data_IF_968500703799
#
_entry.id   IF_968500703799
#
_cell.length_a   1.000
_cell.length_b   1.000
_cell.length_c   1.000
_cell.angle_alpha   90.00
_cell.angle_beta   90.00
_cell.angle_gamma   90.00
#
_symmetry.space_group_name_H-M   'P 1'
#
loop_
_entity.id
_entity.type
_entity.pdbx_description
1 polymer ?
#
# COMPACT_ATOMS: atom_id res chain seq x y z
N UNK A 1 16.03 -29.57 -26.00
CA UNK A 1 17.25 -28.54 -26.51
C UNK A 1 17.30 -27.38 -25.70
N UNK A 2 17.13 -27.59 -24.06
CA UNK A 2 17.20 -26.53 -23.09
C UNK A 2 17.91 -26.79 -22.36
N UNK A 3 19.31 -26.17 -22.62
CA UNK A 3 20.60 -25.92 -22.08
C UNK A 3 20.84 -24.47 -22.65
N UNK A 4 20.73 -23.71 -21.42
CA UNK A 4 22.34 -22.44 -21.47
C UNK A 4 21.43 -21.13 -20.92
N UNK A 5 21.84 -20.83 -20.15
CA UNK A 5 20.84 -19.52 -19.51
C UNK A 5 20.81 -19.08 -17.79
N UNK A 6 21.61 -19.20 -17.13
CA UNK A 6 21.78 -18.74 -15.85
C UNK A 6 20.26 -18.98 -15.11
N UNK A 7 19.71 -20.32 -14.33
CA UNK A 7 18.53 -20.19 -13.82
C UNK A 7 18.52 -19.42 -12.23
N UNK A 8 17.91 -18.05 -12.03
CA UNK A 8 17.65 -17.54 -11.10
C UNK A 8 16.22 -16.84 -11.76
N UNK A 9 15.18 -18.24 -11.21
CA UNK A 9 13.70 -17.98 -12.04
C UNK A 9 13.14 -17.39 -10.62
N UNK A 10 12.71 -15.96 -10.98
CA UNK A 10 11.85 -15.17 -9.62
C UNK A 10 10.16 -15.69 -10.05
N UNK A 11 9.67 -16.23 -9.59
CA UNK A 11 8.18 -16.31 -9.64
C UNK A 11 7.87 -15.25 -8.70
N UNK A 12 6.95 -14.13 -9.42
CA UNK A 12 6.04 -13.52 -8.87
C UNK A 12 4.58 -13.66 -8.50
N UNK A 13 3.46 -14.09 -7.38
CA UNK A 13 2.28 -14.62 -7.36
C UNK A 13 2.23 -13.50 -6.75
N UNK A 14 1.40 -12.97 -7.78
CA UNK A 14 0.27 -11.32 -7.06
C UNK A 14 -0.82 -12.05 -6.25
N UNK A 15 -0.87 -11.57 -5.13
CA UNK A 15 -1.98 -12.26 -4.76
C UNK A 15 -2.59 -11.04 -3.86
N UNK A 16 -3.94 -9.98 -4.31
CA UNK A 16 -4.57 -8.34 -4.42
C UNK A 16 -4.90 -9.44 -2.53
N UNK A 17 -4.19 -9.09 -1.62
CA UNK A 17 -4.51 -9.60 -0.32
C UNK A 17 -4.15 -8.70 1.03
N UNK A 18 -5.30 -8.99 1.85
CA UNK A 18 -5.11 -8.36 2.88
C UNK A 18 -3.88 -8.64 4.14
N UNK A 19 -3.53 -7.86 4.64
CA UNK A 19 -1.97 -8.61 5.18
C UNK A 19 -2.20 -10.05 5.51
N UNK A 20 -3.62 -10.21 6.67
CA UNK A 20 -3.85 -11.47 7.00
C UNK A 20 -3.91 -12.11 6.14
N UNK A 21 -4.63 -12.50 4.50
CA UNK A 21 -4.68 -13.21 4.10
C UNK A 21 -3.54 -13.18 3.15
N UNK A 22 -2.47 -12.07 3.38
CA UNK A 22 -0.46 -13.09 2.77
C UNK A 22 0.03 -13.61 3.19
N UNK A 23 -0.59 -13.47 4.68
CA UNK A 23 0.02 -14.61 6.22
C UNK A 23 -0.83 -16.18 5.83
N UNK A 24 -2.15 -16.41 5.38
CA UNK A 24 -2.19 -17.55 5.13
C UNK A 24 -1.94 -17.72 4.35
N UNK A 25 -2.05 -17.37 2.97
CA UNK A 25 -1.56 -17.92 1.44
C UNK A 25 -0.30 -18.41 1.91
N UNK A 26 0.84 -17.45 2.56
CA UNK A 26 1.94 -17.79 2.97
C UNK A 26 2.41 -19.12 3.70
N UNK A 27 1.26 -19.59 5.09
CA UNK A 27 1.48 -21.00 5.55
C UNK A 27 0.92 -22.14 4.26
N UNK A 28 0.30 -21.57 3.33
CA UNK A 28 -0.61 -22.70 2.43
C UNK A 28 0.34 -23.10 1.64
N UNK A 29 1.12 -22.26 0.82
CA UNK A 29 2.31 -22.08 0.08
C UNK A 29 3.22 -23.16 0.95
N UNK A 30 3.74 -22.59 1.90
CA UNK A 30 4.68 -23.31 2.86
C UNK A 30 4.88 -24.80 2.96
N UNK A 31 3.15 -24.80 3.37
CA UNK A 31 2.66 -26.47 3.28
C UNK A 31 2.64 -27.02 2.01
N UNK A 32 2.26 -26.63 0.81
CA UNK A 32 1.84 -27.41 -0.51
C UNK A 32 3.09 -27.71 -0.91
N UNK A 33 4.08 -26.76 -0.62
CA UNK A 33 5.76 -26.77 -1.11
C UNK A 33 6.61 -28.07 -0.84
N UNK A 34 5.52 -28.82 0.10
CA UNK A 34 6.49 -29.93 1.19
C UNK A 34 6.08 -31.26 0.02
N UNK A 35 4.93 -30.76 -0.18
CA UNK A 35 4.26 -31.95 -1.45
C UNK A 35 4.89 -32.25 -3.17
N UNK A 36 5.71 -31.17 -3.60
CA UNK A 36 6.42 -30.54 -4.49
C UNK A 36 7.54 -31.68 -4.32
N UNK A 37 7.65 -32.05 -6.05
CA UNK A 37 8.96 -33.14 -5.87
C UNK A 37 9.94 -32.39 -6.17
N UNK A 38 10.93 -33.18 -5.34
CA UNK A 38 12.30 -32.49 -4.97
C UNK A 38 13.37 -32.34 -5.62
N UNK A 39 12.75 -32.65 -7.53
CA UNK A 39 13.96 -32.10 -8.98
C UNK A 39 13.47 -31.41 -9.38
N UNK A 40 12.39 -30.07 -8.52
CA UNK A 40 12.13 -28.49 -9.04
C UNK A 40 12.59 -27.79 -7.98
N UNK A 41 13.55 -28.29 -6.97
CA UNK A 41 14.31 -27.02 -5.94
C UNK A 41 12.98 -26.54 -5.26
N UNK A 42 14.02 -25.94 -4.04
CA UNK A 42 13.37 -25.35 -2.99
C UNK A 42 12.49 -24.02 -3.23
N UNK A 43 11.83 -23.47 -2.63
CA UNK A 43 10.96 -22.29 -2.97
C UNK A 43 11.66 -21.15 -1.57
N UNK A 44 11.46 -20.16 -1.85
CA UNK A 44 11.70 -19.02 -0.59
C UNK A 44 10.48 -18.10 -0.94
N UNK A 45 10.03 -18.33 -0.06
CA UNK A 45 8.39 -17.16 -0.18
C UNK A 45 9.12 -16.26 0.33
N UNK A 46 8.60 -14.54 0.29
CA UNK A 46 8.72 -13.33 0.07
C UNK A 46 7.37 -12.85 0.89
N UNK A 47 7.00 -12.28 1.63
CA UNK A 47 5.54 -11.45 1.69
C UNK A 47 6.41 -9.59 1.63
N UNK A 48 5.65 -9.19 0.72
CA UNK A 48 5.90 -7.72 0.74
C UNK A 48 4.38 -6.92 0.67
N UNK A 49 4.45 -5.90 1.65
CA UNK A 49 2.90 -4.76 1.88
C UNK A 49 3.72 -3.45 2.85
N UNK A 50 2.95 -3.28 2.47
CA UNK A 50 3.03 -1.06 2.99
C UNK A 50 3.77 -1.03 3.71
N UNK A 51 3.67 -2.01 5.29
CA UNK A 51 4.97 -1.35 6.11
C UNK A 51 5.63 -2.74 6.53
N UNK A 52 5.82 -3.93 6.08
CA UNK A 52 7.16 -4.78 5.45
C UNK A 52 8.47 -3.73 5.03
N UNK A 53 8.35 -2.44 4.74
CA UNK A 53 9.42 -1.54 3.76
C UNK A 53 10.48 -1.92 3.99
N UNK A 54 11.36 -2.66 5.23
CA UNK A 54 12.68 -2.90 5.54
C UNK A 54 12.45 -4.67 5.21
N UNK A 55 11.66 -5.40 4.92
CA UNK A 55 11.80 -6.71 4.48
C UNK A 55 11.31 -6.18 2.25
N UNK A 56 10.96 -5.33 2.19
CA UNK A 56 11.38 -4.61 0.66
C UNK A 56 12.69 -4.76 0.06
N UNK A 57 14.02 -4.07 1.34
CA UNK A 57 15.04 -4.45 1.16
C UNK A 57 15.82 -5.53 1.03
N UNK A 58 14.82 -6.56 1.83
CA UNK A 58 15.47 -8.55 1.25
C UNK A 58 15.53 -8.18 0.13
N UNK A 59 14.43 -8.16 -1.11
CA UNK A 59 13.58 -8.74 -2.38
C UNK A 59 14.93 -8.16 -3.21
N UNK A 60 15.74 -6.88 -2.63
CA UNK A 60 16.85 -6.64 -3.61
C UNK A 60 18.28 -6.97 -3.36
N UNK A 61 18.42 -7.43 -1.55
CA UNK A 61 19.83 -7.49 -1.29
C UNK A 61 20.05 -8.58 -1.99
N UNK A 62 19.36 -9.23 -2.99
CA UNK A 62 19.91 -11.03 -3.65
C UNK A 62 20.06 -10.76 -4.91
N UNK A 63 20.11 -9.73 -5.29
CA UNK A 63 20.33 -9.04 -6.90
C UNK A 63 21.56 -9.55 -7.44
N UNK A 64 21.93 -9.45 -8.33
CA UNK A 64 23.41 -10.24 -8.75
C UNK A 64 24.73 -9.86 -8.95
N UNK A 65 24.97 -8.64 -7.63
CA UNK A 65 25.76 -7.72 -7.58
C UNK A 65 25.82 -7.70 -6.07
N UNK A 66 25.19 -8.41 -5.29
CA UNK A 66 24.89 -8.54 -3.46
C UNK A 66 26.52 -9.60 -2.89
N UNK A 67 27.35 -8.88 -2.51
CA UNK A 67 28.70 -10.11 -2.01
C UNK A 67 28.27 -10.79 -1.04
N UNK A 68 28.11 -12.04 -1.03
CA UNK A 68 27.32 -13.19 -0.41
C UNK A 68 28.22 -12.69 1.23
N UNK A 69 27.11 -12.14 2.28
CA UNK A 69 27.25 -12.19 3.56
C UNK A 69 27.50 -13.94 4.21
N UNK A 70 28.60 -13.68 4.82
CA UNK A 70 28.95 -15.17 5.39
C UNK A 70 28.27 -15.58 7.20
N UNK A 71 27.40 -14.79 7.44
CA UNK A 71 26.70 -15.27 7.99
C UNK A 71 25.04 -15.51 8.20
N UNK A 72 25.10 -15.96 6.59
CA UNK A 72 23.50 -17.17 6.19
C UNK A 72 23.69 -18.54 6.56
N UNK A 73 23.93 -19.27 7.34
CA UNK A 73 24.54 -20.61 7.81
C UNK A 73 24.02 -21.78 6.83
N UNK A 74 23.05 -21.26 5.62
CA UNK A 74 22.67 -21.94 4.61
C UNK A 74 23.05 -22.04 3.27
N UNK A 75 24.02 -21.26 3.16
CA UNK A 75 25.32 -21.18 2.16
C UNK A 75 26.17 -22.13 2.15
N UNK A 76 25.43 -22.97 2.15
CA UNK A 76 25.89 -24.76 2.52
C UNK A 76 25.04 -25.58 1.27
N UNK A 77 24.90 -25.15 -0.13
CA UNK A 77 24.31 -25.86 -1.09
C UNK A 77 24.21 -25.35 -2.22
N UNK A 78 24.95 -25.39 -3.53
CA UNK A 78 24.76 -24.53 -5.02
C UNK A 78 23.12 -24.78 -5.58
N UNK A 79 22.25 -24.26 -4.75
CA UNK A 79 20.97 -24.92 -5.51
C UNK A 79 20.49 -23.73 -5.60
N UNK A 80 19.83 -23.83 -6.97
CA UNK A 80 18.77 -23.04 -7.73
C UNK A 80 17.20 -22.99 -6.54
N UNK A 81 17.61 -21.32 -6.05
CA UNK A 81 16.42 -21.03 -4.94
C UNK A 81 15.29 -20.60 -5.98
N UNK A 82 14.32 -20.81 -6.36
CA UNK A 82 13.33 -19.88 -6.80
C UNK A 82 12.48 -19.56 -5.80
N UNK A 83 12.34 -17.62 -5.96
CA UNK A 83 11.77 -17.20 -5.18
C UNK A 83 9.65 -16.76 -5.36
N UNK A 84 9.34 -17.14 -4.61
CA UNK A 84 7.51 -16.38 -4.32
C UNK A 84 7.70 -15.61 -3.77
N UNK A 85 7.17 -14.08 -4.52
CA UNK A 85 6.98 -12.95 -3.50
C UNK A 85 5.50 -12.39 -3.62
N UNK A 86 4.99 -12.62 -2.51
CA UNK A 86 3.88 -12.57 -2.46
C UNK A 86 3.04 -10.99 -2.06
N UNK A 87 2.34 -9.85 -2.58
CA UNK A 87 2.46 -8.74 -2.78
C UNK A 87 0.12 -7.87 -3.08
N UNK A 88 0.86 -6.97 -2.18
CA UNK A 88 -0.63 -5.97 -2.57
C UNK A 88 -1.09 -5.42 -3.36
N UNK A 89 -1.94 -4.25 -3.68
CA UNK A 89 -1.68 -3.22 -4.59
C UNK A 89 -0.25 -2.44 -4.86
N UNK A 90 0.47 -2.18 -3.88
CA UNK A 90 1.30 -1.22 -3.86
C UNK A 90 2.81 -1.84 -4.61
N UNK A 91 2.55 -2.65 -4.67
CA UNK A 91 3.97 -4.07 -5.67
C UNK A 91 3.58 -3.67 -7.24
N UNK A 92 2.45 -3.07 -7.58
CA UNK A 92 1.75 -2.70 -8.96
C UNK A 92 2.80 -1.31 -8.93
N UNK A 93 3.14 -0.13 -8.65
CA UNK A 93 3.52 1.02 -8.48
C UNK A 93 5.28 0.90 -8.38
N UNK A 94 5.31 0.34 -7.26
CA UNK A 94 7.04 0.70 -6.36
C UNK A 94 7.84 -0.13 -6.73
N UNK A 95 7.66 -1.73 -7.87
CA UNK A 95 8.75 -2.56 -7.36
C UNK A 95 9.00 -2.81 -8.95
N UNK A 96 10.23 -2.45 -9.82
CA UNK A 96 10.43 -2.62 -10.95
C UNK A 96 11.18 -4.24 -10.45
N UNK A 97 10.66 -5.08 -10.00
CA UNK A 97 11.09 -6.47 -9.83
C UNK A 97 11.91 -6.91 -10.43
N UNK A 98 13.00 -6.57 -11.15
CA UNK A 98 13.84 -7.21 -12.01
C UNK A 98 14.04 -8.71 -12.01
N UNK A 99 13.87 -9.17 -12.31
CA UNK A 99 14.34 -10.96 -13.45
C UNK A 99 12.57 -11.66 -12.75
N UNK A 100 11.35 -10.77 -12.36
CA UNK A 100 10.12 -11.55 -12.50
C UNK A 100 9.55 -12.26 -13.83
N UNK A 101 9.64 -13.69 -13.54
CA UNK A 101 8.86 -14.34 -15.02
C UNK A 101 7.79 -14.91 -14.66
N UNK A 102 6.91 -14.52 -13.84
CA UNK A 102 6.01 -15.54 -13.68
C UNK A 102 5.09 -14.17 -12.95
N UNK A 103 3.83 -14.30 -13.02
CA UNK A 103 2.55 -13.44 -11.88
C UNK A 103 1.59 -14.10 -12.44
N UNK A 104 1.09 -14.28 -10.87
CA UNK A 104 -0.67 -14.80 -11.10
C UNK A 104 -1.02 -13.55 -10.64
N UNK A 105 -2.16 -13.08 -11.33
CA UNK A 105 -3.26 -12.00 -11.20
C UNK A 105 -4.67 -12.19 -10.64
N UNK A 106 -5.18 -11.77 -9.22
CA UNK A 106 -6.29 -11.81 -8.93
C UNK A 106 -7.23 -11.18 -9.35
N UNK A 107 -6.88 -9.98 -10.17
CA UNK A 107 -8.21 -9.07 -10.58
C UNK A 107 -8.58 -8.09 -9.61
N UNK A 108 -8.16 -8.37 -8.45
CA UNK A 108 -8.41 -7.81 -6.81
C UNK A 108 -7.70 -6.55 -6.52
N UNK A 109 -8.63 -5.99 -5.98
CA UNK A 109 -7.64 -4.60 -4.86
C UNK A 109 -8.43 -4.36 -3.74
N UNK A 110 -8.00 -4.45 -1.94
CA UNK A 110 -8.81 -3.43 -1.25
C UNK A 110 -8.44 -2.21 -1.45
N UNK A 111 -9.73 -1.63 -1.28
CA UNK A 111 -10.51 0.28 -1.15
C UNK A 111 -10.68 0.31 -0.44
N UNK A 112 -10.31 1.32 0.54
CA UNK A 112 -11.06 1.82 1.70
C UNK A 112 -11.85 2.95 0.92
N UNK A 113 -13.30 2.55 1.40
CA UNK A 113 -14.43 3.91 0.82
C UNK A 113 -14.45 4.74 2.04
N UNK A 114 -13.97 6.17 1.41
CA UNK A 114 -13.69 6.99 2.55
C UNK A 114 -15.39 7.29 3.01
N UNK A 115 -16.21 7.21 2.39
CA UNK A 115 -17.71 7.78 3.22
C UNK A 115 -18.15 6.92 4.06
N UNK A 116 -17.48 5.61 4.56
CA UNK A 116 -17.55 4.66 5.47
C UNK A 116 -16.38 4.11 6.21
N UNK A 117 -15.57 4.33 6.19
CA UNK A 117 -14.60 3.59 6.57
C UNK A 117 -14.40 2.14 6.30
N UNK A 118 -14.88 1.67 5.19
CA UNK A 118 -14.94 0.43 5.13
C UNK A 118 -14.11 -0.03 4.13
N UNK A 119 -13.27 -1.00 4.26
CA UNK A 119 -12.91 -1.48 3.11
C UNK A 119 -13.41 -2.51 2.25
N UNK A 120 -13.12 -2.77 1.07
CA UNK A 120 -14.32 -3.56 0.60
C UNK A 120 -13.23 -4.08 -0.82
N UNK A 121 -13.21 -5.22 -1.23
CA UNK A 121 -12.65 -5.71 -2.74
C UNK A 121 -13.68 -5.60 -3.54
N UNK A 122 -12.37 -4.65 -4.78
CA UNK A 122 -13.01 -4.47 -5.69
C UNK A 122 -12.08 -4.79 -7.20
N UNK A 123 -12.37 -4.34 -8.23
CA UNK A 123 -11.38 -5.16 -9.14
C UNK A 123 -10.79 -4.27 -9.67
N UNK A 124 -9.08 -4.35 -10.06
CA UNK A 124 -8.10 -3.20 -10.54
C UNK A 124 -8.45 -2.97 -11.37
N UNK A 125 -7.71 -1.98 -12.10
CA UNK A 125 -8.09 -1.13 -13.28
C UNK A 125 -7.09 -1.88 -14.81
N UNK A 126 -7.42 -2.43 -15.60
CA UNK A 126 -6.27 -2.63 -17.07
C UNK A 126 -5.18 -2.37 -16.78
N UNK A 127 -5.15 -0.92 -16.97
CA UNK A 127 -3.46 -0.37 -16.56
C UNK A 127 -3.06 -1.48 -15.85
N UNK A 128 -3.40 -1.18 -14.61
CA UNK A 128 -2.54 -1.77 -13.53
C UNK A 128 -2.26 -3.09 -13.29
N UNK A 129 -3.26 -4.17 -13.43
CA UNK A 129 -3.57 -5.79 -14.44
C UNK A 129 -2.45 -5.45 -14.91
N UNK A 130 -1.98 -4.81 -16.30
CA UNK A 130 -1.08 -4.83 -17.41
C UNK A 130 0.33 -4.25 -16.91
N UNK A 131 0.84 -3.33 -15.91
CA UNK A 131 1.87 -3.31 -15.13
C UNK A 131 2.20 -4.08 -14.80
N UNK A 132 1.65 -5.09 -13.88
CA UNK A 132 1.85 -5.94 -12.97
C UNK A 132 2.91 -7.20 -13.80
N UNK A 133 2.09 -7.28 -15.23
CA UNK A 133 2.70 -8.83 -16.29
C UNK A 133 4.60 -7.94 -16.56
N UNK A 134 4.96 -9.00 -16.48
CA UNK A 134 6.28 -9.36 -17.15
C UNK A 134 6.63 -8.36 -18.65
N UNK A 135 7.15 -7.18 -18.97
CA UNK A 135 6.94 -6.83 -20.21
C UNK A 135 7.84 -7.78 -21.73
N UNK A 136 8.66 -8.36 -21.53
CA UNK A 136 9.21 -9.07 -22.79
C UNK A 136 9.69 -10.36 -22.58
N UNK A 137 9.31 -10.92 -21.26
CA UNK A 137 9.69 -12.95 -21.30
C UNK A 137 9.46 -13.29 -20.16
N UNK A 138 7.62 -13.54 -19.87
CA UNK A 138 7.09 -14.35 -19.05
C UNK A 138 5.78 -14.57 -18.83
N UNK A 139 5.11 -15.15 -17.93
CA UNK A 139 4.00 -15.62 -17.90
C UNK A 139 3.14 -15.30 -17.11
N UNK A 140 2.10 -14.80 -17.27
CA UNK A 140 0.84 -13.46 -16.56
C UNK A 140 -0.09 -14.36 -16.81
N UNK A 141 -0.70 -15.24 -15.60
CA UNK A 141 -1.58 -15.88 -15.46
C UNK A 141 -3.15 -15.36 -14.89
N UNK A 142 -4.00 -14.70 -15.42
CA UNK A 142 -5.41 -14.20 -14.56
C UNK A 142 -6.31 -14.83 -14.32
N UNK A 143 -6.53 -14.78 -13.03
CA UNK A 143 -7.15 -15.85 -12.26
C UNK A 143 -9.10 -14.93 -13.06
N UNK A 144 -9.12 -14.10 -13.71
CA UNK A 144 -10.62 -14.10 -14.04
C UNK A 144 -10.46 -14.13 -15.78
N UNK A 145 -11.73 -14.40 -16.12
CA UNK A 145 -12.12 -14.28 -17.62
C UNK A 145 -12.17 -12.79 -18.81
N UNK A 146 -11.37 -13.14 -19.83
CA UNK A 146 -11.71 -12.25 -20.84
C UNK A 146 -12.70 -10.90 -20.88
N UNK A 147 -13.56 -12.05 -20.42
CA UNK A 147 -14.97 -11.17 -20.73
C UNK A 147 -15.09 -9.80 -19.57
N UNK A 148 -14.51 -10.11 -18.12
CA UNK A 148 -14.68 -10.33 -17.53
C UNK A 148 -13.35 -8.72 -17.42
N UNK A 149 -12.62 -9.54 -17.94
CA UNK A 149 -11.72 -7.89 -17.65
C UNK A 149 -11.87 -6.77 -18.89
N UNK A 150 -12.78 -7.23 -20.31
CA UNK A 150 -13.07 -6.12 -21.49
C UNK A 150 -14.01 -5.54 -20.68
N UNK A 151 -15.30 -6.09 -19.79
CA UNK A 151 -16.09 -5.58 -19.87
C UNK A 151 -16.59 -5.03 -18.38
N UNK A 152 -15.99 -5.73 -17.09
CA UNK A 152 -16.33 -5.07 -16.13
C UNK A 152 -14.92 -3.84 -15.41
N UNK A 153 -13.75 -4.26 -15.64
CA UNK A 153 -12.72 -3.77 -15.19
C UNK A 153 -12.82 -2.40 -16.29
N UNK A 154 -12.58 -1.12 -15.04
CA UNK A 154 -12.30 0.35 -15.69
C UNK A 154 -10.76 0.17 -16.67
N UNK A 155 -10.22 0.96 -17.46
CA UNK A 155 -9.32 1.16 -18.63
C UNK A 155 -8.40 1.68 -17.04
N UNK A 156 -8.43 2.43 -17.13
CA UNK A 156 -7.06 2.97 -15.96
C UNK A 156 -7.71 3.40 -14.50
N UNK A 157 -7.20 3.75 -13.44
CA UNK A 157 -8.10 3.91 -12.15
C UNK A 157 -8.02 5.43 -12.37
N UNK A 158 -9.79 5.89 -11.39
CA UNK A 158 -9.59 7.26 -11.17
C UNK A 158 -8.49 8.19 -10.49
N UNK A 159 -8.99 9.87 -10.57
CA UNK A 159 -7.93 10.23 -9.76
C UNK A 159 -8.11 10.08 -7.94
N UNK A 160 -7.18 9.86 -7.16
CA UNK A 160 -7.34 9.93 -5.81
C UNK A 160 -8.10 10.90 -5.17
N UNK A 161 -7.73 12.21 -5.46
CA UNK A 161 -8.80 13.62 -5.30
C UNK A 161 -9.99 13.40 -5.44
N UNK A 162 -10.49 11.86 -6.09
CA UNK A 162 -12.28 12.27 -6.52
C UNK A 162 -12.67 11.09 -5.67
N UNK A 163 -11.73 10.19 -5.14
CA UNK A 163 -11.86 8.89 -4.59
C UNK A 163 -11.98 9.33 -2.78
N UNK A 164 -10.70 10.20 -2.24
CA UNK A 164 -10.90 10.33 -0.78
C UNK A 164 -11.27 11.68 0.48
N UNK A 165 -11.23 11.87 1.46
CA UNK A 165 -11.58 12.95 2.01
C UNK A 165 -10.40 13.98 2.24
N UNK A 166 -10.83 15.59 1.23
CA UNK A 166 -10.46 16.08 0.98
C UNK A 166 -10.21 17.52 2.11
N UNK A 167 -10.50 17.14 3.15
CA UNK A 167 -10.60 17.73 4.41
C UNK A 167 -8.62 18.25 4.74
N UNK A 168 -7.94 17.45 4.94
CA UNK A 168 -6.04 17.31 4.69
C UNK A 168 -5.60 18.65 3.96
N UNK A 169 -5.93 18.01 2.32
CA UNK A 169 -5.93 19.05 1.38
C UNK A 169 -6.14 20.28 1.59
N UNK A 170 -7.42 20.18 1.80
CA UNK A 170 -8.47 21.64 1.88
C UNK A 170 -7.66 22.55 3.20
N UNK A 171 -7.20 21.90 3.92
CA UNK A 171 -6.33 22.50 5.17
C UNK A 171 -5.26 22.87 5.14
N UNK A 172 -4.52 22.56 3.79
CA UNK A 172 -3.26 22.67 3.05
C UNK A 172 -3.41 24.18 2.23
N UNK A 173 -4.23 23.64 1.42
CA UNK A 173 -4.23 24.81 0.64
C UNK A 173 -4.88 26.27 1.19
N UNK A 174 -5.89 25.68 2.10
CA UNK A 174 -6.51 27.77 2.79
C UNK A 174 -4.77 27.74 3.52
N UNK A 175 -3.34 26.94 4.05
CA UNK A 175 -2.49 27.01 4.99
C UNK A 175 -1.72 28.02 3.60
N UNK A 176 -2.30 27.89 2.24
CA UNK A 176 -0.95 28.61 1.29
C UNK A 176 -1.80 29.59 0.34
N UNK A 177 -2.62 30.34 1.09
CA UNK A 177 -3.18 31.50 0.85
C UNK A 177 -4.61 31.41 -0.19
N UNK A 178 -5.21 29.97 -0.72
CA UNK A 178 -5.42 29.87 -2.04
C UNK A 178 -6.92 29.79 -1.18
N UNK A 179 -7.38 31.16 -1.42
CA UNK A 179 -8.94 31.36 -1.07
C UNK A 179 -9.66 30.84 -2.07
N UNK A 180 -9.22 30.77 -3.42
CA UNK A 180 -10.82 30.52 -4.13
C UNK A 180 -10.34 28.71 -4.75
N UNK A 181 -11.32 28.35 -4.16
CA UNK A 181 -10.61 26.29 -4.69
C UNK A 181 -10.97 26.31 -6.02
N UNK A 182 -12.01 26.45 -6.38
CA UNK A 182 -12.54 27.07 -7.76
C UNK A 182 -11.88 27.61 -8.49
N UNK A 183 -10.83 28.47 -8.48
CA UNK A 183 -9.92 28.85 -9.57
C UNK A 183 -8.38 28.22 -9.07
N UNK A 184 -8.45 27.12 -8.37
CA UNK A 184 -6.80 26.03 -8.34
C UNK A 184 -7.03 25.25 -9.34
N UNK A 185 -6.24 25.39 -10.15
CA UNK A 185 -6.01 24.47 -11.79
C UNK A 185 -5.27 22.87 -10.60
N UNK A 186 -6.15 22.11 -10.43
CA UNK A 186 -6.26 20.89 -10.09
C UNK A 186 -5.83 19.89 -11.70
N UNK A 187 -4.67 19.06 -11.61
CA UNK A 187 -4.94 18.34 -13.06
C UNK A 187 -6.51 17.23 -13.11
N UNK A 188 -6.74 16.68 -11.89
CA UNK A 188 -8.11 16.22 -11.69
C UNK A 188 -9.09 17.22 -10.86
N UNK A 189 -9.97 17.75 -11.32
CA UNK A 189 -10.84 18.46 -10.53
C UNK A 189 -11.65 17.76 -9.58
N UNK A 190 -11.64 17.82 -8.28
CA UNK A 190 -12.41 17.24 -7.68
C UNK A 190 -13.83 17.71 -7.72
N UNK A 191 -15.21 16.54 -7.17
CA UNK A 191 -16.34 17.16 -7.12
C UNK A 191 -16.30 18.57 -6.52
N UNK A 192 -17.43 19.58 -6.88
CA UNK A 192 -17.41 20.79 -6.07
C UNK A 192 -18.48 20.57 -4.71
N UNK A 193 -19.70 19.03 -4.16
CA UNK A 193 -19.85 18.75 -3.30
C UNK A 193 -18.27 18.29 -2.27
N UNK A 194 -17.89 17.67 -2.77
CA UNK A 194 -16.53 16.86 -2.14
C UNK A 194 -15.51 18.00 -1.32
N UNK A 195 -15.72 19.13 -2.47
CA UNK A 195 -14.41 20.28 -1.54
C UNK A 195 -15.52 21.36 -0.75
N UNK A 196 -17.14 21.26 -0.69
CA UNK A 196 -17.82 21.66 0.08
C UNK A 196 -17.52 21.30 1.26
N UNK A 197 -18.21 19.84 1.27
CA UNK A 197 -18.16 18.82 2.51
C UNK A 197 -16.96 18.93 3.21
N UNK A 198 -15.62 19.40 2.79
CA UNK A 198 -14.46 18.93 2.96
C UNK A 198 -14.32 20.82 4.03
N UNK A 199 -14.51 21.71 3.46
CA UNK A 199 -14.93 23.32 4.36
C UNK A 199 -15.95 22.59 5.38
N UNK A 200 -17.21 21.89 5.43
CA UNK A 200 -18.16 21.86 6.19
C UNK A 200 -17.11 21.10 7.72
N UNK A 201 -16.50 19.62 7.06
CA UNK A 201 -15.75 19.39 8.24
C UNK A 201 -14.76 20.32 8.96
N UNK A 202 -14.25 21.12 8.44
CA UNK A 202 -13.31 22.01 8.86
C UNK A 202 -13.76 22.80 9.59
N UNK A 203 -14.83 23.55 8.83
CA UNK A 203 -15.80 24.57 10.25
C UNK A 203 -16.26 23.91 11.14
N UNK A 204 -16.92 22.51 10.90
CA UNK A 204 -17.14 21.77 12.63
C UNK A 204 -15.79 21.76 13.38
N UNK A 205 -14.57 21.67 13.11
CA UNK A 205 -13.42 21.19 13.81
C UNK A 205 -12.74 22.20 14.62
N UNK A 206 -13.50 23.59 14.17
CA UNK A 206 -13.13 25.31 14.60
C UNK A 206 -11.93 25.66 13.95
N UNK A 207 -11.22 24.60 12.45
CA UNK A 207 -9.82 25.41 11.84
C UNK A 207 -10.27 26.09 10.72
N UNK A 208 -11.67 27.19 10.89
CA UNK A 208 -11.70 27.96 10.07
C UNK A 208 -12.75 28.72 10.57
N UNK A 209 -12.61 30.31 10.21
CA UNK A 209 -13.35 31.70 11.01
C UNK A 209 -14.92 31.94 9.98
N UNK A 210 -14.86 32.58 10.66
CA UNK A 210 -16.91 33.44 9.98
C UNK A 210 -16.67 33.39 8.66
N UNK A 211 -15.16 34.08 8.62
CA UNK A 211 -15.27 34.46 6.92
C UNK A 211 -14.47 33.17 6.03
N UNK A 212 -14.40 32.32 6.54
CA UNK A 212 -14.09 31.17 5.49
C UNK A 212 -12.32 31.37 5.74
N UNK A 213 -11.68 31.39 6.84
CA UNK A 213 -10.28 31.73 6.60
C UNK A 213 -9.34 30.81 7.63
N UNK A 214 -8.21 30.55 7.37
CA UNK A 214 -7.89 29.97 8.88
C UNK A 214 -8.04 30.46 10.41
N UNK A 215 -8.49 29.91 11.40
CA UNK A 215 -8.84 30.27 12.80
C UNK A 215 -7.03 29.71 13.11
N UNK A 216 -6.82 30.49 14.41
CA UNK A 216 -5.32 30.52 15.10
C UNK A 216 -5.38 28.42 15.40
N UNK A 217 -6.68 27.83 15.15
CA UNK A 217 -6.38 26.43 15.27
C UNK A 217 -6.50 25.97 13.97
N UNK A 218 -7.17 26.18 13.09
CA UNK A 218 -6.45 25.88 11.99
C UNK A 218 -4.99 25.78 11.55
N UNK A 219 -4.59 27.05 11.54
CA UNK A 219 -3.11 27.33 11.44
C UNK A 219 -2.41 25.87 12.19
N UNK A 220 -2.81 25.74 13.48
CA UNK A 220 -1.62 24.82 14.50
C UNK A 220 -1.95 23.31 13.86
N UNK A 221 -3.36 23.04 13.17
CA UNK A 221 -3.62 22.01 12.96
C UNK A 221 -2.83 22.17 11.24
N UNK A 222 -2.30 22.77 10.66
CA UNK A 222 -1.79 22.86 9.41
C UNK A 222 -0.66 22.26 9.10
N UNK A 223 0.28 22.51 10.46
CA UNK A 223 2.03 21.98 11.07
C UNK A 223 1.54 20.73 11.44
N UNK A 224 1.02 19.90 11.77
CA UNK A 224 0.78 18.89 12.37
C UNK A 224 0.58 17.56 11.12
N UNK A 225 1.70 16.95 11.20
CA UNK A 225 1.81 15.62 9.67
C UNK A 225 0.42 14.68 10.32
N UNK A 226 -0.90 15.19 11.03
CA UNK A 226 -2.09 14.71 11.43
C UNK A 226 -3.12 14.68 10.19
N UNK A 227 -4.10 13.46 10.57
CA UNK A 227 -5.29 13.66 10.22
C UNK A 227 -6.62 15.32 10.97
N UNK A 228 -7.25 15.90 10.01
CA UNK A 228 -7.56 17.11 10.76
C UNK A 228 -8.17 16.86 12.22
N UNK A 229 -9.25 15.72 12.46
CA UNK A 229 -9.57 15.33 13.05
C UNK A 229 -9.07 15.15 14.67
N UNK A 230 -7.74 14.36 14.23
CA UNK A 230 -6.46 13.72 15.16
C UNK A 230 -5.58 15.16 15.69
N UNK A 231 -5.37 15.61 14.76
CA UNK A 231 -4.85 17.31 14.74
C UNK A 231 -5.52 18.41 15.98
N UNK A 232 -6.71 17.93 15.42
CA UNK A 232 -7.67 19.22 16.34
C UNK A 232 -8.12 18.32 18.23
N UNK A 233 -8.10 17.01 18.24
CA UNK A 233 -8.08 16.37 19.28
C UNK A 233 -6.45 16.93 20.33
N UNK A 234 -5.46 16.57 19.37
CA UNK A 234 -3.94 16.70 20.30
C UNK A 234 -4.27 18.56 20.98
N UNK A 235 -4.67 19.41 20.21
CA UNK A 235 -4.55 20.70 20.10
C UNK A 235 -5.42 20.84 22.01
N UNK A 236 -6.51 20.59 21.63
CA UNK A 236 -7.90 19.89 22.61
C UNK A 236 -7.22 19.64 23.61
N UNK A 237 -6.66 18.40 23.82
CA UNK A 237 -5.62 17.97 25.46
C UNK A 237 -4.83 19.09 26.11
N UNK A 238 -4.42 19.87 25.58
CA UNK A 238 -3.31 21.32 25.92
C UNK A 238 -4.55 21.71 26.97
N UNK A 239 -5.92 21.81 26.40
CA UNK A 239 -6.74 22.88 27.38
C UNK A 239 -7.14 21.84 28.69
N UNK A 240 -7.22 20.44 28.60
CA UNK A 240 -7.50 19.25 29.51
C UNK A 240 -6.84 18.90 30.45
N UNK A 241 -5.07 19.06 30.58
CA UNK A 241 -4.04 18.52 30.75
C UNK A 241 -3.60 17.19 30.50
N UNK A 242 -4.40 16.27 29.16
CA UNK A 242 -4.41 15.05 28.87
C UNK A 242 -3.36 14.45 27.82
N UNK A 243 -2.32 15.75 27.60
CA UNK A 243 -1.46 16.10 26.13
C UNK A 243 -0.96 14.49 26.05
N UNK A 244 -0.09 13.85 27.28
CA UNK A 244 0.79 12.95 26.91
C UNK A 244 0.12 11.54 26.42
N UNK A 245 -1.62 11.34 27.36
CA UNK A 245 -2.07 10.19 26.59
C UNK A 245 -2.61 10.71 25.35
N UNK A 246 -2.90 11.29 25.14
CA UNK A 246 -3.67 11.85 23.80
C UNK A 246 -2.65 11.49 22.54
N UNK A 247 -1.07 12.19 23.28
CA UNK A 247 0.01 11.59 22.37
C UNK A 247 0.34 10.38 21.90
N UNK A 248 -0.28 9.76 22.76
CA UNK A 248 0.04 7.76 22.78
C UNK A 248 -1.28 7.45 21.91
N UNK A 249 -1.99 7.75 22.33
CA UNK A 249 -3.41 7.56 21.69
C UNK A 249 -3.09 7.77 19.90
N UNK A 250 -2.79 9.38 19.25
CA UNK A 250 -2.46 9.37 18.51
C UNK A 250 -1.16 8.42 17.48
N UNK A 251 -0.09 8.35 18.55
CA UNK A 251 1.13 7.36 18.07
C UNK A 251 0.47 6.06 17.81
N UNK A 252 -0.65 5.60 18.44
CA UNK A 252 -1.40 4.42 18.30
C UNK A 252 -2.24 4.18 16.93
N UNK A 253 -2.79 5.08 16.78
CA UNK A 253 -3.69 5.22 15.60
C UNK A 253 -2.92 5.45 14.26
N UNK A 254 -2.23 6.27 14.25
CA UNK A 254 -1.29 6.52 13.04
C UNK A 254 -0.06 5.91 12.70
N UNK A 255 0.76 5.28 14.12
CA UNK A 255 1.08 3.67 14.11
C UNK A 255 0.67 2.62 13.40
N UNK A 256 -0.64 2.73 13.53
CA UNK A 256 -1.83 1.11 13.11
C UNK A 256 -1.81 2.04 11.13
N UNK A 257 -1.73 3.21 10.90
CA UNK A 257 -1.67 3.29 9.46
C UNK A 257 -0.40 3.01 9.04
N UNK A 258 0.36 2.87 9.57
CA UNK A 258 2.12 2.83 9.22
C UNK A 258 1.86 1.15 9.97
N UNK A 259 1.45 0.48 10.25
CA UNK A 259 1.36 -0.60 11.26
C UNK A 259 0.45 -1.88 10.78
N UNK A 260 -1.24 -1.49 9.89
CA UNK A 260 -1.54 -2.56 8.89
C UNK A 260 -0.27 -2.70 7.75
N UNK A 261 0.87 -2.30 8.01
CA UNK A 261 2.05 -2.90 7.36
C UNK A 261 3.12 -3.60 8.72
N UNK A 262 2.77 -3.20 9.66
CA UNK A 262 4.07 -3.98 10.63
C UNK A 262 3.61 -4.40 12.05
N UNK A 263 2.64 -4.53 12.18
CA UNK A 263 1.76 -5.08 13.59
C UNK A 263 1.86 -6.58 13.22
N UNK A 264 2.89 -7.55 13.65
CA UNK A 264 2.61 -8.51 13.78
C UNK A 264 4.57 -9.10 14.43
N UNK A 265 5.07 -7.92 14.45
CA UNK A 265 6.79 -8.69 14.93
C UNK A 265 6.99 -8.98 16.53
N UNK A 266 5.74 -8.96 17.58
CA UNK A 266 6.26 -9.52 18.79
C UNK A 266 5.49 -10.43 18.93
N UNK A 267 5.14 -11.67 18.47
CA UNK A 267 4.49 -12.91 18.60
C UNK A 267 5.61 -14.22 18.46
N UNK A 268 6.97 -13.55 18.01
CA UNK A 268 7.57 -15.02 17.62
C UNK A 268 8.95 -14.86 18.13
N UNK A 269 9.00 -14.77 20.14
CA UNK A 269 10.00 -14.91 20.15
C UNK A 269 9.78 -15.47 21.90
N UNK A 270 9.42 -16.73 22.20
CA UNK A 270 9.55 -17.66 22.99
C UNK A 270 9.54 -18.92 21.97
#
# INVERSE_FOLDING_TARGET
>A
MFREGRNRTFGLIRFSVSLQEVEECLVLLQKESLALSPQLGSLRFLPLHSGLASLAQRVYESGPGAEPKDDDPSEGDGGVRRKVILCDALGEASFSLQGVRYVVDTGLQLKTVSSASLCVLVLVDRAGSLTACPPVSGLCLRLYSQARYESDMAEARGPRVTEENLSHLVLLLKRLDIADMGQCKFLDRPAPEALMQALEDLDYLAALDDDGNLSEVGIIMSELPLEPPLAKALIAACEYDCVEELLTIAAMLTGEEEQQGGLHQQRVGL
#
